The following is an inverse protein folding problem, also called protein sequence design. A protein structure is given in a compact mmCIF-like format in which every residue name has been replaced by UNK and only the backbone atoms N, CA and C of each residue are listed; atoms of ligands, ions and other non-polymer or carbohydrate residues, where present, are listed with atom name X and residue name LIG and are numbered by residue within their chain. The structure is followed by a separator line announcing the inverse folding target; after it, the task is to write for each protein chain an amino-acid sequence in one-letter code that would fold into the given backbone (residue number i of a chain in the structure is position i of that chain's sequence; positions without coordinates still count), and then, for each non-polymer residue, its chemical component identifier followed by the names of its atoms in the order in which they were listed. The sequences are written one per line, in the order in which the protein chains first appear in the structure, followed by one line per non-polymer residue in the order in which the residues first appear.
data_IF_727259082006
#
_entry.id   IF_727259082006
#
_cell.length_a   1.000
_cell.length_b   1.000
_cell.length_c   1.000
_cell.angle_alpha   90.00
_cell.angle_beta   90.00
_cell.angle_gamma   90.00
#
_symmetry.space_group_name_H-M   'P 1'
#
loop_
_entity.id
_entity.type
_entity.pdbx_description
1 polymer ?
#
# COMPACT_ATOMS: atom_id res chain seq x y z
N UNK A 1 -40.35 -27.13 4.73
CA UNK A 1 -39.41 -27.18 5.21
C UNK A 1 -38.52 -26.16 4.67
N UNK A 2 -38.17 -25.34 5.93
CA UNK A 2 -36.85 -24.59 5.35
C UNK A 2 -35.56 -25.07 5.22
N UNK A 3 -34.59 -24.84 4.37
CA UNK A 3 -33.46 -24.74 4.87
C UNK A 3 -32.64 -23.31 4.23
N UNK A 4 -32.11 -22.99 5.34
CA UNK A 4 -31.77 -21.14 5.57
C UNK A 4 -30.16 -20.89 4.41
N UNK A 5 -30.52 -19.74 3.56
CA UNK A 5 -29.57 -18.88 3.49
C UNK A 5 -28.04 -19.18 4.13
N UNK A 6 -27.63 -19.76 2.85
CA UNK A 6 -26.29 -19.31 2.63
C UNK A 6 -26.09 -17.58 2.55
N UNK A 7 -25.25 -16.71 4.00
CA UNK A 7 -24.69 -15.86 3.36
C UNK A 7 -23.34 -15.58 3.71
N UNK A 8 -22.44 -16.17 2.78
CA UNK A 8 -20.81 -15.75 2.59
C UNK A 8 -19.91 -15.74 1.76
N UNK A 9 -20.10 -14.64 1.26
CA UNK A 9 -19.19 -13.92 0.14
C UNK A 9 -19.19 -12.37 0.34
N UNK A 10 -19.79 -11.58 1.88
CA UNK A 10 -19.36 -10.05 1.49
C UNK A 10 -17.91 -10.50 2.69
N UNK A 11 -17.69 -10.96 3.65
CA UNK A 11 -17.13 -10.96 4.85
C UNK A 11 -15.35 -10.96 4.50
N UNK A 12 -15.20 -11.86 3.44
CA UNK A 12 -13.98 -11.87 2.97
C UNK A 12 -13.16 -11.17 2.39
N UNK A 13 -14.01 -10.40 1.22
CA UNK A 13 -13.88 -9.41 0.68
C UNK A 13 -13.46 -8.26 0.91
N UNK A 14 -14.25 -7.99 2.29
CA UNK A 14 -14.29 -6.62 3.15
C UNK A 14 -12.95 -6.50 4.05
N UNK A 15 -12.95 -7.69 4.25
CA UNK A 15 -11.42 -8.42 5.22
C UNK A 15 -10.28 -7.93 4.86
N UNK A 16 -10.17 -8.31 3.17
CA UNK A 16 -9.04 -7.81 2.60
C UNK A 16 -8.79 -6.50 2.36
N UNK A 17 -10.18 -6.16 1.57
CA UNK A 17 -9.97 -4.26 1.66
C UNK A 17 -9.19 -4.07 2.83
N UNK A 18 -9.69 -4.77 3.62
CA UNK A 18 -9.55 -3.59 4.92
C UNK A 18 -8.28 -3.34 5.55
N UNK A 19 -7.50 -5.17 5.04
CA UNK A 19 -6.09 -5.18 5.82
C UNK A 19 -5.33 -4.35 4.41
N UNK A 20 -5.47 -4.12 3.19
CA UNK A 20 -5.16 -3.72 2.11
C UNK A 20 -4.91 -2.39 2.47
N UNK A 21 -5.86 -1.48 2.65
CA UNK A 21 -6.20 -0.36 3.02
C UNK A 21 -5.34 0.36 4.59
N UNK A 22 -5.05 -1.00 5.43
CA UNK A 22 -4.83 -0.89 6.91
C UNK A 22 -3.06 -0.62 6.49
N UNK A 23 -2.38 -1.32 5.68
CA UNK A 23 -1.31 -1.36 5.40
C UNK A 23 -0.29 -0.04 4.44
N UNK A 24 -1.56 0.43 3.67
CA UNK A 24 -1.44 1.38 2.51
C UNK A 24 -1.36 2.52 3.63
N UNK A 25 -2.21 2.93 5.14
CA UNK A 25 -2.11 4.01 5.78
C UNK A 25 -0.72 3.67 6.88
N UNK A 26 -0.25 3.05 7.64
CA UNK A 26 0.63 2.46 7.86
C UNK A 26 1.57 3.05 7.21
N UNK A 27 1.81 2.69 5.80
CA UNK A 27 2.87 3.24 4.79
C UNK A 27 2.53 5.00 4.70
N UNK A 28 1.63 5.42 4.47
CA UNK A 28 1.65 6.92 4.44
C UNK A 28 1.75 7.59 5.33
N UNK A 29 1.94 7.17 6.37
CA UNK A 29 2.01 7.67 7.88
C UNK A 29 3.73 7.61 7.83
N UNK A 30 4.27 7.41 7.21
CA UNK A 30 6.00 7.33 7.60
C UNK A 30 5.96 8.20 6.42
N UNK A 31 5.51 8.80 5.30
CA UNK A 31 6.20 9.23 3.92
C UNK A 31 6.46 10.79 4.55
N UNK A 32 5.85 11.64 5.82
CA UNK A 32 6.23 13.20 5.96
C UNK A 32 7.76 13.06 6.43
N UNK A 33 7.95 12.11 7.49
CA UNK A 33 9.12 12.22 8.08
C UNK A 33 10.31 12.06 7.25
N UNK A 34 10.14 11.88 6.06
CA UNK A 34 11.05 11.87 4.83
C UNK A 34 11.21 12.83 4.01
N UNK A 35 9.70 13.62 4.22
CA UNK A 35 10.16 14.72 3.00
C UNK A 35 8.78 14.09 1.60
N UNK A 36 8.36 13.34 1.91
CA UNK A 36 7.03 12.61 0.92
C UNK A 36 6.10 12.82 0.92
N UNK A 37 4.77 13.11 -0.09
CA UNK A 37 3.87 12.82 -0.12
C UNK A 37 2.99 12.26 0.11
N UNK A 38 1.96 11.60 0.08
CA UNK A 38 0.86 10.59 0.21
C UNK A 38 -0.26 10.71 0.23
N UNK A 39 -1.07 10.20 -1.01
CA UNK A 39 -2.25 10.50 -1.43
C UNK A 39 -3.16 9.12 -1.42
N UNK A 40 -3.95 8.38 -0.49
CA UNK A 40 -5.16 6.90 -1.34
C UNK A 40 -5.65 7.79 -2.26
N UNK A 41 -5.89 6.64 -3.52
CA UNK A 41 -6.58 6.46 -4.70
C UNK A 41 -7.46 4.83 -4.63
N UNK A 42 -8.69 5.23 -5.32
CA UNK A 42 -9.72 4.07 -5.35
C UNK A 42 -10.39 3.57 -4.11
N UNK A 43 -11.67 3.78 -4.24
CA UNK A 43 -12.67 3.33 -2.94
C UNK A 43 -12.63 2.06 -2.68
N UNK A 44 -12.17 1.23 -3.81
CA UNK A 44 -12.57 -0.53 -3.62
C UNK A 44 -11.72 -1.10 -3.17
N UNK A 45 -10.59 -1.19 -4.31
CA UNK A 45 -8.95 -1.52 -4.44
C UNK A 45 -8.03 -0.49 -4.15
N UNK A 46 -7.27 -0.01 -2.75
CA UNK A 46 -7.10 1.49 -2.88
C UNK A 46 -5.68 1.13 -3.07
N UNK A 47 -5.26 2.20 -3.44
CA UNK A 47 -3.71 2.58 -3.96
C UNK A 47 -3.49 3.95 -3.34
N UNK A 48 -1.17 3.77 -3.11
CA UNK A 48 -1.11 4.73 -2.34
C UNK A 48 -0.32 5.78 -3.54
N UNK A 49 -0.87 7.19 -4.19
CA UNK A 49 0.28 7.87 -4.54
C UNK A 49 1.16 8.24 -3.91
N UNK A 50 2.75 8.34 -4.31
CA UNK A 50 3.61 8.90 -3.49
C UNK A 50 4.52 9.63 -4.60
N UNK A 51 4.46 11.02 -3.86
CA UNK A 51 5.52 12.11 -4.75
C UNK A 51 6.42 12.62 -3.67
N UNK A 52 7.86 12.74 -4.57
CA UNK A 52 8.94 13.84 -3.51
C UNK A 52 8.47 15.52 -4.43
N UNK A 53 7.94 16.27 -3.34
CA UNK A 53 7.50 17.81 -4.00
C UNK A 53 9.01 18.44 -4.75
N UNK A 54 10.58 18.46 -4.22
CA UNK A 54 11.13 18.92 -4.98
C UNK A 54 12.05 18.59 -6.41
N UNK A 55 11.76 17.05 -6.18
CA UNK A 55 12.37 16.42 -7.32
C UNK A 55 11.40 16.27 -8.64
N UNK A 56 10.01 16.65 -8.03
CA UNK A 56 8.74 16.29 -9.11
C UNK A 56 8.37 14.89 -9.51
N UNK A 57 9.49 13.71 -9.00
CA UNK A 57 9.13 11.83 -9.20
C UNK A 57 7.93 11.93 -8.22
N UNK A 58 7.63 10.41 -8.96
CA UNK A 58 6.33 9.81 -8.36
C UNK A 58 6.66 8.48 -8.32
N UNK A 59 5.47 7.99 -7.61
CA UNK A 59 5.19 6.40 -7.86
C UNK A 59 3.95 6.07 -7.64
N UNK A 60 3.20 4.98 -7.43
CA UNK A 60 2.16 3.98 -7.04
C UNK A 60 2.57 2.91 -6.23
N UNK A 61 2.43 3.02 -4.88
CA UNK A 61 2.27 1.79 -3.93
C UNK A 61 0.95 0.72 -4.29
N UNK A 62 1.18 -0.90 -4.34
CA UNK A 62 0.17 -1.60 -4.47
C UNK A 62 0.53 -1.92 -3.00
N UNK A 63 -0.16 -2.63 -2.21
CA UNK A 63 -0.43 -4.04 -1.21
C UNK A 63 -1.07 -5.30 -1.46
N UNK A 64 -0.09 -6.13 -2.08
CA UNK A 64 -0.89 -7.24 -2.32
C UNK A 64 -0.11 -8.71 -1.20
N UNK A 65 -1.20 -9.59 -0.93
CA UNK A 65 -1.15 -10.41 -0.08
C UNK A 65 -0.14 -11.90 -0.81
N UNK A 66 0.83 -12.09 -0.28
CA UNK A 66 1.97 -13.20 -0.51
C UNK A 66 1.78 -14.32 0.37
N UNK A 67 2.23 -15.39 0.03
CA UNK A 67 2.38 -16.50 0.46
C UNK A 67 2.54 -16.71 1.93
N UNK A 68 3.45 -15.65 2.65
CA UNK A 68 3.59 -15.34 4.30
C UNK A 68 3.35 -14.31 4.30
N UNK A 69 2.60 -13.47 3.98
CA UNK A 69 2.01 -12.24 4.60
C UNK A 69 1.43 -11.14 3.24
N UNK A 70 2.06 -10.49 3.55
CA UNK A 70 2.09 -8.94 2.59
C UNK A 70 3.02 -8.20 1.73
N UNK A 71 3.34 -7.96 0.92
CA UNK A 71 3.89 -6.93 0.20
C UNK A 71 3.53 -5.66 -0.52
N UNK A 72 4.74 -4.77 0.15
CA UNK A 72 4.14 -3.37 -1.17
C UNK A 72 5.16 -3.96 -2.59
N UNK A 73 4.34 -2.95 -3.56
CA UNK A 73 4.79 -2.92 -4.85
C UNK A 73 4.52 -1.70 -5.50
N UNK A 74 5.90 -1.37 -6.12
CA UNK A 74 6.06 0.13 -6.64
C UNK A 74 6.87 -0.40 -8.30
N UNK A 75 6.91 0.63 -9.13
CA UNK A 75 7.42 0.27 -9.91
C UNK A 75 8.84 1.34 -9.88
N UNK A 76 9.61 1.06 -10.65
CA UNK A 76 10.14 0.02 -11.55
C UNK A 76 10.09 -1.48 -11.28
N UNK A 77 10.59 -1.52 -10.43
CA UNK A 77 11.12 -3.21 -9.56
C UNK A 77 10.74 -2.97 -7.99
N UNK A 78 10.53 -2.31 -7.60
CA UNK A 78 10.51 -1.96 -5.97
C UNK A 78 9.42 -3.86 -5.28
N UNK A 79 9.58 -3.97 -4.60
CA UNK A 79 9.07 -5.27 -3.46
C UNK A 79 9.76 -4.92 -2.03
N UNK A 80 9.22 -4.84 -0.98
CA UNK A 80 9.32 -5.32 0.57
C UNK A 80 7.75 -5.89 0.76
N UNK A 81 8.64 -6.44 2.22
CA UNK A 81 7.12 -6.79 3.05
C UNK A 81 6.53 -5.71 3.59
N UNK A 82 5.49 -5.49 4.41
CA UNK A 82 4.53 -4.74 4.74
C UNK A 82 4.76 -4.67 6.26
N UNK A 83 6.22 -5.58 6.78
CA UNK A 83 6.71 -5.56 8.26
C UNK A 83 7.03 -4.01 9.00
N UNK A 84 7.70 -3.45 7.93
CA UNK A 84 8.46 -2.49 8.18
C UNK A 84 7.97 -1.25 6.70
N UNK A 85 7.36 -0.64 7.54
CA UNK A 85 6.77 0.65 6.61
C UNK A 85 8.14 1.52 6.31
N UNK A 86 8.58 1.74 7.13
CA UNK A 86 9.55 3.19 7.65
C UNK A 86 10.37 2.72 6.51
N UNK A 87 11.20 1.32 6.50
CA UNK A 87 11.77 1.05 5.56
C UNK A 87 11.67 0.93 3.96
N UNK A 88 10.35 0.73 3.75
CA UNK A 88 9.71 1.02 2.72
C UNK A 88 9.78 2.47 2.04
N UNK A 89 9.17 3.16 3.24
CA UNK A 89 9.32 4.66 2.81
C UNK A 89 10.49 5.39 2.53
N UNK A 90 11.66 4.52 3.10
CA UNK A 90 13.09 5.08 3.01
C UNK A 90 13.72 4.78 1.38
N UNK A 91 13.28 3.19 0.75
CA UNK A 91 13.11 2.80 -0.49
C UNK A 91 12.51 3.67 -1.30
N UNK A 92 11.46 3.80 -1.19
CA UNK A 92 10.63 5.03 -1.83
C UNK A 92 11.47 6.35 -2.14
N UNK A 93 11.73 6.32 -1.08
CA UNK A 93 12.36 8.08 -0.80
C UNK A 93 13.64 7.93 -2.13
N UNK A 94 14.65 6.84 -1.87
CA UNK A 94 15.71 6.87 -2.72
C UNK A 94 15.40 6.84 -3.99
N UNK A 95 14.54 6.06 -4.33
CA UNK A 95 13.70 6.16 -5.77
C UNK A 95 13.33 7.11 -6.30
N UNK A 96 12.58 8.34 -5.31
CA UNK A 96 12.21 9.29 -5.81
C UNK A 96 13.11 10.38 -6.13
N UNK A 97 14.27 10.62 -5.06
CA UNK A 97 15.07 11.73 -5.34
C UNK A 97 16.60 11.25 -6.50
N UNK A 98 16.15 9.82 -6.89
CA UNK A 98 17.14 9.87 -7.98
C UNK A 98 18.98 9.34 -7.59
N UNK A 99 18.87 8.91 -6.41
CA UNK A 99 20.45 8.56 -5.65
C UNK A 99 20.13 7.16 -5.96
N UNK A 100 21.00 6.81 -6.99
CA UNK A 100 21.41 5.56 -7.00
C UNK A 100 21.88 4.27 -5.24
#
# INVERSE_FOLDING_TARGET
MLKANDPEVPDVTTAFARQRLAHLESLAAELPGRGLVGRMLGAGAPVLWVWHPDSGRQTIVFASPAGDGWLFLWSPDGQENTEDPGRVADLVGKLLTGTP
#
